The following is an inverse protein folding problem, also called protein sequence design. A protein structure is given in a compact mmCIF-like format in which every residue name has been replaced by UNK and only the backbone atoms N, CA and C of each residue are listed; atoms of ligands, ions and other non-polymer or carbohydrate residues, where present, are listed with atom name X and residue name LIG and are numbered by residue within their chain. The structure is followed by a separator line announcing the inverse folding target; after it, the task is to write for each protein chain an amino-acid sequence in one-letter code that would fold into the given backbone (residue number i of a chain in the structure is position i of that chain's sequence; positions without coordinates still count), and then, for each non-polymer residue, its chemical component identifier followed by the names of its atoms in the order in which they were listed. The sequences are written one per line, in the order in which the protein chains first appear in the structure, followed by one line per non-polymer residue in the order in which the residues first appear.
data_IF_458642457949
#
_entry.id   IF_458642457949
#
_cell.length_a   1.000
_cell.length_b   1.000
_cell.length_c   1.000
_cell.angle_alpha   90.00
_cell.angle_beta   90.00
_cell.angle_gamma   90.00
#
_symmetry.space_group_name_H-M   'P 1'
#
loop_
_entity.id
_entity.type
_entity.pdbx_description
1 polymer ?
#
# COMPACT_ATOMS: atom_id res chain seq x y z
N UNK A 1 59.23 15.72 -34.85
CA UNK A 1 60.79 15.09 -34.33
C UNK A 1 60.10 14.35 -33.18
N UNK A 2 59.62 13.07 -33.04
CA UNK A 2 59.61 12.26 -31.28
C UNK A 2 58.60 12.64 -30.49
N UNK A 3 57.40 11.75 -30.50
CA UNK A 3 57.11 9.98 -30.50
C UNK A 3 57.77 9.43 -29.47
N UNK A 4 57.13 9.34 -28.10
CA UNK A 4 57.34 8.10 -27.41
C UNK A 4 55.82 7.18 -26.42
N UNK A 5 55.20 6.29 -27.26
CA UNK A 5 54.81 5.33 -27.01
C UNK A 5 55.03 4.74 -25.23
N UNK A 6 54.62 4.26 -24.56
CA UNK A 6 54.72 2.86 -23.56
C UNK A 6 53.65 2.02 -23.34
N UNK A 7 53.72 0.67 -23.60
CA UNK A 7 53.56 -0.69 -23.75
C UNK A 7 53.39 -0.98 -22.34
N UNK A 8 52.07 -1.45 -22.11
CA UNK A 8 51.69 -3.09 -21.17
C UNK A 8 52.64 -3.67 -19.72
N UNK A 9 52.00 -4.42 -19.41
CA UNK A 9 52.27 -6.16 -18.86
C UNK A 9 51.53 -6.13 -18.13
N UNK A 10 50.51 -7.26 -18.37
CA UNK A 10 49.97 -8.31 -17.37
C UNK A 10 50.93 -9.46 -17.00
N UNK A 11 50.36 -9.67 -15.89
CA UNK A 11 51.36 -11.35 -15.50
C UNK A 11 49.45 -12.11 -15.33
N UNK A 12 49.61 -13.25 -16.12
CA UNK A 12 48.78 -14.36 -16.45
C UNK A 12 49.03 -15.71 -15.05
N UNK A 13 47.58 -16.43 -14.52
CA UNK A 13 47.31 -17.73 -14.21
C UNK A 13 47.88 -18.43 -13.20
N UNK A 14 47.32 -19.00 -12.17
CA UNK A 14 47.63 -20.24 -12.03
C UNK A 14 46.44 -21.15 -11.69
N UNK A 15 46.26 -22.12 -12.22
CA UNK A 15 45.37 -23.49 -11.92
C UNK A 15 46.23 -24.24 -10.62
N UNK A 16 45.42 -24.61 -9.77
CA UNK A 16 45.16 -26.38 -9.35
C UNK A 16 43.94 -26.21 -8.78
N UNK A 17 44.03 -27.78 -9.21
CA UNK A 17 42.94 -28.75 -8.85
C UNK A 17 43.14 -29.99 -7.83
N UNK A 18 41.98 -30.04 -7.64
CA UNK A 18 41.83 -31.23 -6.38
C UNK A 18 42.90 -32.56 -6.26
N UNK A 19 42.27 -32.96 -4.59
CA UNK A 19 42.04 -34.48 -5.01
C UNK A 19 40.84 -34.62 -3.79
N UNK A 20 39.80 -35.61 -4.36
CA UNK A 20 39.21 -36.48 -3.67
C UNK A 20 39.52 -37.47 -2.12
N UNK A 21 38.83 -37.42 -1.19
CA UNK A 21 38.57 -38.36 -0.28
C UNK A 21 36.96 -38.86 -0.19
N UNK A 22 36.86 -40.29 -0.11
CA UNK A 22 36.13 -41.07 -0.52
C UNK A 22 36.47 -41.79 1.01
N UNK A 23 35.36 -41.99 1.94
CA UNK A 23 35.35 -43.26 2.75
C UNK A 23 33.94 -43.72 3.79
N UNK A 24 32.89 -44.27 3.02
CA UNK A 24 32.24 -45.04 3.71
C UNK A 24 31.62 -44.72 5.22
N UNK A 25 30.56 -45.12 5.39
CA UNK A 25 30.05 -45.79 6.80
C UNK A 25 28.37 -46.41 6.40
N UNK A 26 28.47 -47.24 6.81
CA UNK A 26 26.71 -48.07 6.84
C UNK A 26 25.60 -47.77 7.45
N UNK A 27 24.85 -48.31 7.09
CA UNK A 27 23.37 -48.55 7.28
C UNK A 27 23.00 -48.43 8.91
N UNK A 28 22.00 -47.71 9.25
CA UNK A 28 20.45 -47.66 10.27
C UNK A 28 19.40 -47.65 9.12
N UNK A 29 18.74 -48.59 8.93
CA UNK A 29 17.25 -48.78 8.53
C UNK A 29 16.09 -48.77 9.88
N UNK A 30 15.78 -47.56 9.90
CA UNK A 30 15.06 -47.13 10.58
C UNK A 30 13.05 -47.18 10.14
N UNK A 31 12.60 -48.01 10.04
CA UNK A 31 10.99 -48.62 9.85
C UNK A 31 10.24 -47.49 10.58
N UNK A 32 9.46 -46.26 10.07
CA UNK A 32 8.46 -45.73 10.71
C UNK A 32 7.61 -45.85 10.02
N UNK A 33 6.05 -46.64 9.96
CA UNK A 33 5.22 -46.81 10.13
C UNK A 33 4.17 -45.53 9.95
N UNK A 34 4.63 -44.75 8.80
CA UNK A 34 3.91 -43.84 8.58
C UNK A 34 1.87 -44.37 8.34
N UNK A 35 1.20 -44.23 9.26
CA UNK A 35 -0.28 -44.14 8.80
C UNK A 35 -0.99 -42.98 7.84
N UNK A 36 -0.93 -43.59 6.56
CA UNK A 36 -1.44 -42.30 5.37
C UNK A 36 -2.70 -42.45 6.32
N UNK A 37 -3.36 -40.90 6.33
CA UNK A 37 -4.65 -40.51 6.69
C UNK A 37 -5.06 -39.61 5.33
N UNK A 38 -5.73 -40.28 4.38
CA UNK A 38 -5.79 -39.75 2.81
C UNK A 38 -7.13 -38.72 3.30
N UNK A 39 -6.45 -37.31 3.49
CA UNK A 39 -7.58 -36.24 3.74
C UNK A 39 -7.62 -35.73 1.76
N UNK A 40 -8.86 -36.18 0.92
CA UNK A 40 -9.47 -35.72 0.05
C UNK A 40 -9.10 -34.39 0.01
N UNK A 41 -7.78 -33.96 -0.89
CA UNK A 41 -7.93 -32.24 -1.34
C UNK A 41 -8.89 -32.51 -2.37
N UNK A 42 -9.73 -31.65 -1.98
CA UNK A 42 -10.84 -30.99 -2.63
C UNK A 42 -9.82 -29.41 -3.47
N UNK A 43 -9.51 -30.24 -4.81
CA UNK A 43 -8.63 -29.33 -5.58
C UNK A 43 -9.42 -27.92 -5.92
N UNK A 44 -10.30 -26.75 -5.24
CA UNK A 44 -10.82 -26.01 -6.17
C UNK A 44 -9.92 -24.97 -6.01
N UNK A 45 -9.51 -24.72 -7.31
CA UNK A 45 -8.61 -23.64 -7.70
C UNK A 45 -9.99 -22.40 -8.10
N UNK A 46 -9.71 -21.65 -6.96
CA UNK A 46 -10.11 -20.10 -7.33
C UNK A 46 -8.99 -19.26 -7.51
N UNK A 47 -8.92 -19.45 -8.75
CA UNK A 47 -7.71 -18.33 -9.05
C UNK A 47 -8.65 -17.17 -9.11
N UNK A 48 -8.41 -16.44 -8.08
CA UNK A 48 -9.05 -14.91 -8.03
C UNK A 48 -8.26 -14.09 -9.15
N UNK A 49 -8.88 -14.27 -10.57
CA UNK A 49 -8.05 -13.63 -11.52
C UNK A 49 -8.60 -12.04 -11.20
N UNK A 50 -7.18 -10.93 -11.33
CA UNK A 50 -7.99 -9.57 -11.20
C UNK A 50 -8.61 -9.39 -12.70
N UNK A 51 -9.67 -8.48 -12.59
CA UNK A 51 -10.56 -7.75 -13.62
C UNK A 51 -10.47 -6.53 -13.98
N UNK A 52 -10.02 -5.98 -15.13
CA UNK A 52 -9.78 -4.96 -16.03
C UNK A 52 -11.36 -4.35 -15.36
N UNK A 53 -11.73 -3.62 -14.04
CA UNK A 53 -12.81 -2.81 -13.73
C UNK A 53 -13.13 -1.20 -15.20
N UNK A 54 -14.23 -1.13 -15.96
CA UNK A 54 -14.06 0.04 -16.51
C UNK A 54 -14.99 1.45 -16.03
N UNK A 55 -14.15 2.45 -16.02
CA UNK A 55 -14.55 3.73 -15.93
C UNK A 55 -15.99 3.78 -15.22
N UNK A 56 -16.41 4.77 -14.54
CA UNK A 56 -17.73 4.89 -14.43
C UNK A 56 -18.93 5.66 -15.16
N UNK A 57 -18.29 5.65 -16.40
CA UNK A 57 -18.42 6.61 -17.43
C UNK A 57 -18.21 5.96 -18.62
N UNK A 58 -19.18 6.83 -19.55
CA UNK A 58 -18.52 6.34 -21.21
C UNK A 58 -17.05 6.87 -21.30
N UNK A 59 -16.69 6.26 -22.20
CA UNK A 59 -14.72 6.71 -22.86
C UNK A 59 -14.86 8.11 -23.19
N UNK A 60 -15.98 9.08 -23.96
CA UNK A 60 -16.15 10.52 -24.20
C UNK A 60 -16.85 11.38 -23.20
N UNK A 61 -17.33 10.87 -22.24
CA UNK A 61 -17.93 11.55 -21.25
C UNK A 61 -16.83 12.56 -20.67
N UNK A 62 -16.07 12.72 -20.48
CA UNK A 62 -14.94 13.72 -20.08
C UNK A 62 -14.37 14.65 -21.30
N UNK A 63 -14.90 14.51 -22.15
CA UNK A 63 -14.85 15.85 -23.61
C UNK A 63 -15.07 16.87 -22.86
N UNK A 64 -14.88 17.99 -23.75
CA UNK A 64 -13.35 18.22 -24.35
C UNK A 64 -12.19 18.08 -23.71
N UNK A 65 -12.27 17.68 -22.00
CA UNK A 65 -11.25 17.86 -21.08
C UNK A 65 -10.27 16.75 -20.69
N UNK A 66 -10.42 15.64 -21.13
CA UNK A 66 -9.89 14.59 -21.67
C UNK A 66 -10.65 13.77 -22.52
N UNK A 67 -9.94 13.52 -23.97
CA UNK A 67 -10.24 12.75 -25.19
C UNK A 67 -10.80 11.54 -24.71
N UNK A 68 -11.43 10.67 -25.92
CA UNK A 68 -12.48 9.80 -25.80
C UNK A 68 -11.12 9.14 -26.19
N UNK A 69 -10.06 9.32 -27.00
CA UNK A 69 -8.79 8.40 -27.34
C UNK A 69 -8.08 8.38 -26.64
N UNK A 70 -7.67 9.25 -25.30
CA UNK A 70 -6.80 9.39 -24.07
C UNK A 70 -7.13 7.84 -23.11
N UNK A 71 -8.77 7.83 -22.86
CA UNK A 71 -9.13 7.07 -22.42
C UNK A 71 -9.59 5.55 -22.71
N UNK A 72 -9.27 5.46 -24.01
CA UNK A 72 -8.92 4.12 -25.31
C UNK A 72 -8.03 3.65 -25.08
N UNK A 73 -6.86 4.69 -25.06
CA UNK A 73 -5.47 4.30 -24.76
C UNK A 73 -5.13 4.00 -22.99
N UNK A 74 -5.44 5.04 -22.22
CA UNK A 74 -4.91 5.02 -20.61
C UNK A 74 -5.86 3.71 -20.39
N UNK A 75 -7.10 3.45 -20.33
CA UNK A 75 -7.67 2.54 -19.58
C UNK A 75 -7.73 0.72 -20.67
N UNK A 76 -7.87 1.19 -22.12
CA UNK A 76 -8.05 0.23 -22.88
C UNK A 76 -6.74 -0.41 -22.67
N UNK A 77 -5.61 0.34 -23.05
CA UNK A 77 -4.20 -0.36 -23.15
C UNK A 77 -3.30 -0.13 -21.92
N UNK A 78 -3.26 0.92 -21.33
CA UNK A 78 -2.30 1.08 -20.12
C UNK A 78 -2.89 0.31 -18.73
N UNK A 79 -3.75 0.58 -18.39
CA UNK A 79 -4.87 -0.33 -17.21
C UNK A 79 -4.60 -1.91 -17.52
N UNK A 80 -5.26 -2.28 -18.84
CA UNK A 80 -5.54 -3.55 -19.36
C UNK A 80 -4.03 -4.36 -19.40
N UNK A 81 -3.10 -3.81 -19.79
CA UNK A 81 -1.35 -4.07 -19.59
C UNK A 81 -1.41 -4.48 -18.10
N UNK A 82 -1.14 -3.66 -17.18
CA UNK A 82 -1.39 -3.81 -15.66
C UNK A 82 -1.80 -4.84 -15.43
N UNK A 83 -2.80 -5.19 -15.32
CA UNK A 83 -3.91 -6.25 -15.40
C UNK A 83 -3.34 -7.41 -15.64
N UNK A 84 -3.02 -7.76 -17.49
CA UNK A 84 -2.79 -8.96 -17.71
C UNK A 84 -1.35 -9.14 -16.93
N UNK A 85 -0.41 -8.17 -16.81
CA UNK A 85 0.85 -8.54 -16.31
C UNK A 85 0.81 -8.97 -14.55
N UNK A 86 0.10 -8.56 -13.88
CA UNK A 86 -0.33 -8.86 -12.56
C UNK A 86 -0.93 -10.10 -12.27
N UNK A 87 -1.78 -10.60 -13.71
CA UNK A 87 -2.33 -12.20 -13.23
C UNK A 87 -1.34 -13.16 -13.31
N UNK A 88 -0.66 -12.51 -14.46
CA UNK A 88 0.56 -13.15 -15.19
C UNK A 88 1.61 -13.70 -14.02
N UNK A 89 1.68 -12.45 -13.11
CA UNK A 89 2.83 -13.08 -12.07
C UNK A 89 2.40 -13.45 -10.58
N UNK A 90 1.42 -13.10 -10.30
CA UNK A 90 0.37 -14.35 -9.53
C UNK A 90 -0.14 -15.46 -9.79
N UNK A 91 -0.29 -15.64 -10.74
CA UNK A 91 -0.86 -17.21 -10.86
C UNK A 91 -0.17 -18.54 -10.19
N UNK A 92 -0.84 -18.89 -9.64
CA UNK A 92 -0.21 -20.10 -8.72
C UNK A 92 0.78 -19.79 -7.52
N UNK A 93 1.04 -18.43 -7.21
CA UNK A 93 1.84 -18.08 -5.90
C UNK A 93 0.79 -17.65 -5.01
N UNK A 94 0.84 -17.46 -3.55
CA UNK A 94 0.36 -17.17 -2.83
C UNK A 94 -0.38 -15.86 -2.79
N UNK A 95 -0.15 -14.80 -3.92
CA UNK A 95 -0.59 -13.59 -3.87
C UNK A 95 -1.88 -14.16 -4.98
N UNK A 96 -2.18 -15.24 -5.25
CA UNK A 96 -3.34 -15.46 -6.00
C UNK A 96 -4.66 -15.22 -5.37
N UNK A 97 -4.83 -15.70 -3.88
CA UNK A 97 -5.39 -15.70 -2.98
C UNK A 97 -5.82 -13.97 -2.20
N UNK A 98 -4.95 -12.90 -2.58
CA UNK A 98 -4.81 -11.50 -1.41
C UNK A 98 -5.92 -10.85 -2.54
N UNK A 99 -6.29 -9.76 -1.61
CA UNK A 99 -7.06 -8.40 -2.23
C UNK A 99 -5.66 -7.75 -3.08
N UNK A 100 -6.08 -6.91 -3.64
CA UNK A 100 -5.14 -6.12 -4.75
C UNK A 100 -4.02 -5.29 -3.63
N UNK A 101 -5.23 -4.71 -2.59
CA UNK A 101 -4.39 -3.85 -1.59
C UNK A 101 -3.30 -5.11 -0.94
N UNK A 102 -3.21 -5.96 -0.44
CA UNK A 102 -3.01 -7.24 0.35
C UNK A 102 -1.37 -7.42 -0.71
N UNK A 103 -1.95 -7.69 -1.93
CA UNK A 103 -0.88 -7.88 -2.85
C UNK A 103 -0.34 -6.69 -3.18
N UNK A 104 -0.49 -5.36 -3.03
CA UNK A 104 0.20 -3.90 -2.58
C UNK A 104 1.35 -3.82 -1.70
N UNK A 105 0.49 -4.31 -0.58
CA UNK A 105 1.55 -4.05 0.74
C UNK A 105 2.34 -5.09 1.00
N UNK A 106 2.02 -6.01 0.70
CA UNK A 106 3.16 -7.30 0.70
C UNK A 106 4.38 -7.01 -0.59
N UNK A 107 4.20 -7.29 -1.61
CA UNK A 107 4.51 -7.16 -2.64
C UNK A 107 5.84 -5.24 -2.62
N UNK A 108 5.39 -4.32 -1.71
CA UNK A 108 6.44 -3.33 -1.17
C UNK A 108 7.34 -3.45 -0.43
N UNK A 109 6.58 -4.93 0.47
CA UNK A 109 8.16 -5.17 1.11
C UNK A 109 9.19 -4.24 1.81
N UNK A 110 8.13 -3.60 2.56
CA UNK A 110 9.61 -2.13 3.01
C UNK A 110 10.30 -1.16 2.33
N UNK A 111 9.45 -1.18 0.78
CA UNK A 111 10.23 -0.49 0.03
C UNK A 111 11.28 -1.35 -1.07
N UNK A 112 11.83 -2.84 -0.14
CA UNK A 112 12.26 -3.26 -1.14
C UNK A 112 11.21 -4.49 -2.39
N UNK A 113 11.05 -3.44 -3.18
CA UNK A 113 10.05 -3.80 -3.99
C UNK A 113 10.42 -5.25 -4.58
N UNK A 114 8.95 -5.81 -4.74
CA UNK A 114 9.08 -7.10 -5.26
C UNK A 114 8.28 -6.74 -6.75
N UNK A 115 8.52 -8.17 -7.30
CA UNK A 115 8.24 -7.71 -8.69
C UNK A 115 6.84 -7.83 -9.23
N UNK A 116 5.94 -8.08 -8.71
CA UNK A 116 4.51 -8.15 -8.47
C UNK A 116 3.88 -6.86 -7.94
N UNK A 117 4.70 -5.73 -7.38
CA UNK A 117 4.33 -4.54 -7.12
C UNK A 117 4.01 -3.60 -7.85
N UNK A 118 4.72 -2.93 -9.34
CA UNK A 118 4.29 -1.99 -9.90
C UNK A 118 3.18 -2.23 -10.60
N UNK A 119 2.49 -3.67 -11.09
CA UNK A 119 1.60 -3.84 -11.67
C UNK A 119 0.43 -3.93 -10.86
N UNK A 120 0.61 -4.10 -9.73
CA UNK A 120 -0.33 -4.64 -8.55
C UNK A 120 -1.32 -2.83 -8.36
N UNK A 121 -0.08 -2.09 -7.86
CA UNK A 121 0.09 -0.51 -7.03
C UNK A 121 -0.84 -0.23 -8.84
N UNK A 122 -0.15 -0.28 -10.24
CA UNK A 122 -1.03 0.91 -10.86
C UNK A 122 -1.94 0.08 -11.28
N UNK A 123 -2.86 -1.16 -11.44
CA UNK A 123 -4.15 -1.51 -11.44
C UNK A 123 -4.49 -0.63 -10.51
N UNK A 124 -4.53 -0.73 -8.96
CA UNK A 124 -5.07 0.21 -8.41
C UNK A 124 -5.22 1.42 -8.32
N UNK A 125 -4.04 2.10 -8.76
CA UNK A 125 -4.16 3.73 -8.97
C UNK A 125 -4.98 3.95 -10.11
N UNK A 126 -5.02 2.98 -11.15
CA UNK A 126 -6.05 3.35 -11.78
C UNK A 126 -7.36 3.19 -12.23
N UNK A 127 -7.95 2.26 -11.20
CA UNK A 127 -8.95 2.07 -10.64
C UNK A 127 -9.59 3.04 -9.80
N UNK A 128 -8.52 3.69 -8.93
CA UNK A 128 -9.18 4.88 -8.36
C UNK A 128 -9.02 6.57 -8.73
N UNK A 129 -8.10 6.29 -9.86
CA UNK A 129 -8.09 7.34 -10.61
C UNK A 129 -9.55 7.67 -11.99
N UNK A 130 -9.67 6.39 -12.31
CA UNK A 130 -11.41 6.40 -12.63
C UNK A 130 -12.67 7.31 -11.90
N UNK A 131 -12.33 6.84 -10.97
CA UNK A 131 -13.76 6.88 -9.79
C UNK A 131 -13.47 8.52 -9.31
N UNK A 132 -11.87 9.16 -9.45
CA UNK A 132 -11.77 10.23 -8.78
C UNK A 132 -12.49 11.67 -10.09
N UNK A 133 -12.40 11.19 -11.07
CA UNK A 133 -13.55 11.79 -12.41
C UNK A 133 -14.69 11.42 -12.41
N UNK A 134 -15.38 12.70 -12.83
CA UNK A 134 -16.96 12.68 -13.74
C UNK A 134 -17.17 13.64 -14.77
N UNK A 135 -18.14 13.07 -15.55
CA UNK A 135 -18.77 14.13 -16.42
C UNK A 135 -19.25 15.51 -15.27
N UNK A 136 -18.73 16.78 -15.93
CA UNK A 136 -19.06 17.90 -15.26
C UNK A 136 -18.72 17.77 -14.14
N UNK A 137 -17.59 17.15 -13.15
CA UNK A 137 -17.01 17.38 -12.41
C UNK A 137 -16.63 19.08 -12.29
N UNK A 138 -15.56 19.31 -11.29
CA UNK A 138 -14.71 20.13 -10.83
C UNK A 138 -15.72 20.82 -9.62
N UNK A 139 -15.48 22.37 -9.71
CA UNK A 139 -15.87 23.21 -8.31
C UNK A 139 -15.35 22.46 -7.51
N UNK A 140 -16.36 23.00 -6.25
CA UNK A 140 -15.72 23.36 -4.89
C UNK A 140 -16.47 21.66 -4.21
N UNK A 141 -15.32 21.13 -3.29
CA UNK A 141 -16.10 20.01 -2.28
C UNK A 141 -17.07 21.19 -1.35
N UNK A 142 -17.96 20.16 -0.87
CA UNK A 142 -19.00 21.15 0.19
C UNK A 142 -19.00 19.81 1.63
N UNK A 143 -19.50 20.27 2.62
CA UNK A 143 -19.53 19.74 4.39
C UNK A 143 -18.34 19.52 4.63
N UNK A 144 -18.13 18.66 5.19
CA UNK A 144 -16.84 18.17 5.89
C UNK A 144 -16.25 18.22 5.38
N UNK A 145 -15.49 17.70 4.45
CA UNK A 145 -14.75 17.62 3.29
C UNK A 145 -13.85 19.66 3.52
N UNK A 146 -14.81 19.78 2.98
CA UNK A 146 -14.56 21.81 2.65
C UNK A 146 -14.16 22.03 4.06
N UNK A 147 -15.01 21.72 5.36
CA UNK A 147 -13.96 22.19 6.41
C UNK A 147 -12.85 21.68 6.51
N UNK A 148 -12.43 20.41 6.66
CA UNK A 148 -11.17 19.59 6.87
C UNK A 148 -10.24 20.50 6.00
N UNK A 149 -10.52 20.75 4.48
CA UNK A 149 -9.32 21.54 3.89
C UNK A 149 -9.03 22.68 4.31
N UNK A 150 -10.57 23.79 4.65
CA UNK A 150 -9.96 24.80 5.22
C UNK A 150 -9.10 25.31 6.59
N UNK A 151 -9.52 23.93 7.37
CA UNK A 151 -8.42 23.79 8.65
C UNK A 151 -7.21 23.44 8.11
N UNK A 152 -7.07 22.24 7.43
CA UNK A 152 -5.89 21.80 7.01
C UNK A 152 -4.80 22.62 5.91
N UNK A 153 -5.80 23.42 5.03
CA UNK A 153 -4.99 23.86 4.21
C UNK A 153 -5.25 25.70 3.98
N UNK A 154 -5.99 26.32 5.17
CA UNK A 154 -6.35 27.59 5.50
C UNK A 154 -7.59 27.65 4.31
N UNK A 155 -7.64 27.24 3.17
CA UNK A 155 -8.47 27.65 1.87
C UNK A 155 -8.79 26.53 0.84
N UNK A 156 -9.98 25.96 0.07
CA UNK A 156 -10.25 25.40 -0.92
C UNK A 156 -8.37 25.59 -1.75
N UNK A 157 -8.41 27.09 -2.22
CA UNK A 157 -7.54 27.67 -3.13
C UNK A 157 -6.13 26.99 -2.30
N UNK A 158 -5.86 27.14 -1.20
CA UNK A 158 -4.54 26.47 -0.80
C UNK A 158 -4.20 25.12 -1.01
N UNK A 159 -5.72 24.25 -0.94
CA UNK A 159 -5.04 23.21 -1.20
C UNK A 159 -4.97 22.86 -2.78
N UNK A 160 -5.67 23.95 -3.51
CA UNK A 160 -5.42 23.60 -5.39
C UNK A 160 -4.14 23.70 -5.70
N UNK A 161 -3.56 24.91 -4.93
CA UNK A 161 -2.54 25.50 -5.38
C UNK A 161 -1.01 24.71 -4.56
N UNK A 162 -1.34 23.56 -3.36
CA UNK A 162 -0.42 22.37 -3.05
C UNK A 162 -0.90 21.41 -3.79
N UNK A 163 -1.62 21.03 -4.00
CA UNK A 163 -1.73 19.74 -5.13
C UNK A 163 -1.33 20.22 -6.41
N UNK A 164 -1.38 21.03 -7.05
CA UNK A 164 -1.04 22.09 -8.15
C UNK A 164 0.48 22.10 -8.50
N UNK A 165 1.25 22.37 -7.40
CA UNK A 165 2.62 22.43 -6.86
C UNK A 165 2.90 20.70 -7.06
N UNK A 166 2.79 20.16 -6.34
CA UNK A 166 2.59 18.26 -5.86
C UNK A 166 2.88 17.53 -7.60
N UNK A 167 1.34 18.16 -7.93
CA UNK A 167 1.65 17.33 -9.39
C UNK A 167 2.74 17.59 -10.75
N UNK A 168 2.65 18.95 -10.52
CA UNK A 168 3.62 19.97 -11.49
C UNK A 168 4.97 19.31 -11.07
N UNK A 169 5.29 19.38 -10.02
CA UNK A 169 7.26 19.11 -9.48
C UNK A 169 7.31 17.59 -9.14
N UNK A 170 6.80 16.43 -9.85
CA UNK A 170 6.78 15.47 -9.83
C UNK A 170 7.35 15.22 -11.51
N UNK A 171 8.83 14.47 -10.53
CA UNK A 171 9.78 14.68 -12.33
C UNK A 171 9.87 12.97 -12.31
N UNK A 172 9.67 12.95 -13.62
CA UNK A 172 9.23 11.87 -14.37
C UNK A 172 7.79 11.67 -14.41
N UNK A 173 7.45 9.92 -13.96
CA UNK A 173 6.23 9.65 -14.05
C UNK A 173 5.84 9.49 -12.22
N UNK A 174 4.91 9.52 -12.12
CA UNK A 174 4.25 9.26 -10.87
C UNK A 174 2.68 9.70 -10.84
N UNK A 175 2.37 10.13 -9.53
CA UNK A 175 1.04 10.72 -8.91
C UNK A 175 0.89 12.27 -8.08
N UNK A 176 -0.33 12.38 -7.67
CA UNK A 176 -0.13 13.23 -7.22
C UNK A 176 -1.51 13.27 -5.81
N UNK A 177 -1.62 13.21 -5.28
CA UNK A 177 -2.71 12.87 -3.99
C UNK A 177 -3.12 13.80 -2.89
N UNK A 178 -4.52 13.59 -3.14
CA UNK A 178 -4.74 14.31 -1.54
C UNK A 178 -4.82 13.06 -0.29
N UNK A 179 -4.30 12.57 0.88
CA UNK A 179 -4.67 11.63 1.50
C UNK A 179 -5.38 12.10 2.84
N UNK A 180 -5.87 11.22 3.31
CA UNK A 180 -6.65 11.48 5.26
C UNK A 180 -5.52 10.58 5.82
N UNK A 181 -4.46 11.47 6.74
CA UNK A 181 -3.46 10.91 7.51
C UNK A 181 -4.42 10.80 8.76
N UNK A 182 -4.09 9.42 9.82
CA UNK A 182 -4.50 9.15 10.53
C UNK A 182 -3.36 9.30 11.32
N UNK A 183 -2.21 8.19 11.69
CA UNK A 183 -1.15 8.24 12.50
C UNK A 183 -0.03 6.98 12.03
N UNK A 184 0.63 7.45 12.68
CA UNK A 184 2.42 6.59 12.44
C UNK A 184 3.36 7.13 11.37
N UNK A 185 3.25 7.42 10.58
CA UNK A 185 4.57 7.74 9.65
C UNK A 185 4.35 9.08 9.06
N UNK A 186 5.39 9.89 9.59
CA UNK A 186 5.71 10.94 8.83
C UNK A 186 6.53 10.98 7.45
N UNK A 187 5.97 11.14 6.39
CA UNK A 187 6.35 10.90 4.92
C UNK A 187 7.28 12.14 4.61
N UNK A 188 8.39 12.64 4.15
CA UNK A 188 9.07 13.55 4.23
C UNK A 188 8.31 14.37 3.01
N UNK A 189 7.72 13.71 1.86
CA UNK A 189 7.25 14.77 0.85
C UNK A 189 5.80 14.88 1.08
N UNK A 190 5.18 14.60 2.25
CA UNK A 190 3.91 14.70 1.99
C UNK A 190 3.89 16.32 2.95
N UNK A 191 3.02 16.99 2.24
CA UNK A 191 2.69 18.70 2.83
C UNK A 191 1.33 18.75 3.32
N UNK A 192 1.40 19.81 4.49
CA UNK A 192 0.39 20.13 5.03
C UNK A 192 1.06 21.19 5.64
N UNK A 193 0.78 22.62 5.04
CA UNK A 193 0.64 24.40 5.42
C UNK A 193 0.71 24.38 6.94
N UNK A 194 -0.25 24.26 7.40
CA UNK A 194 -0.48 24.53 8.44
C UNK A 194 -1.08 23.26 9.53
N UNK A 195 0.46 22.56 9.67
CA UNK A 195 1.06 21.62 10.50
C UNK A 195 0.57 21.35 11.58
N UNK A 196 -0.47 20.69 12.60
CA UNK A 196 -0.76 20.63 13.73
C UNK A 196 0.28 19.44 14.04
N UNK A 197 0.29 19.30 15.73
CA UNK A 197 0.57 17.87 16.06
C UNK A 197 -0.52 16.89 16.47
N UNK A 198 -1.56 17.17 16.13
CA UNK A 198 -2.82 16.24 15.87
C UNK A 198 -3.07 15.41 14.72
N UNK A 199 -3.19 14.77 14.75
CA UNK A 199 -3.60 13.42 13.85
C UNK A 199 -5.06 13.86 12.81
N UNK A 200 -5.24 12.65 11.99
CA UNK A 200 -6.92 12.68 11.28
C UNK A 200 -6.61 14.18 10.38
N UNK A 201 -5.70 14.08 9.57
CA UNK A 201 -5.36 15.66 8.80
C UNK A 201 -4.94 15.31 7.49
N UNK A 202 -5.49 16.01 6.49
CA UNK A 202 -5.54 16.21 4.89
C UNK A 202 -4.38 16.53 4.84
N UNK A 203 -3.43 15.77 4.00
CA UNK A 203 -1.87 15.87 3.39
C UNK A 203 -2.12 16.13 1.74
N UNK A 204 -1.23 16.53 0.84
CA UNK A 204 -0.98 16.54 -0.19
C UNK A 204 0.20 15.96 -0.71
N UNK A 205 0.49 14.19 -1.00
CA UNK A 205 1.58 13.95 -1.16
C UNK A 205 1.59 13.65 -3.02
N UNK A 206 2.98 13.88 -3.25
CA UNK A 206 3.45 13.03 -4.56
C UNK A 206 3.59 11.61 -4.30
N UNK A 207 3.82 11.06 -5.29
CA UNK A 207 4.24 9.83 -5.65
C UNK A 207 5.12 9.05 -6.66
N UNK A 208 6.49 8.52 -6.84
CA UNK A 208 7.18 7.64 -8.07
C UNK A 208 6.92 6.59 -8.60
N UNK A 209 6.53 6.61 -9.88
CA UNK A 209 6.00 5.52 -10.32
C UNK A 209 4.83 4.94 -9.94
N UNK A 210 4.89 3.94 -9.53
CA UNK A 210 3.49 3.26 -9.14
C UNK A 210 3.03 3.45 -7.54
N UNK A 211 4.20 3.96 -6.72
CA UNK A 211 3.57 3.99 -5.41
C UNK A 211 2.49 4.65 -5.04
N UNK A 212 2.09 4.50 -4.14
CA UNK A 212 0.62 5.18 -3.73
C UNK A 212 0.90 5.27 -2.22
N UNK A 213 -0.24 6.05 -1.90
CA UNK A 213 -0.49 6.11 -0.39
C UNK A 213 -0.63 5.21 0.56
N UNK A 214 -1.10 3.99 -0.19
CA UNK A 214 -1.60 2.66 0.73
C UNK A 214 -0.10 2.11 1.73
N UNK A 215 1.10 2.42 1.19
CA UNK A 215 2.59 1.66 1.28
C UNK A 215 2.29 2.38 2.51
N UNK A 216 2.68 3.88 2.85
CA UNK A 216 2.45 4.82 4.16
C UNK A 216 1.26 4.39 5.11
N UNK A 217 0.33 3.59 4.80
CA UNK A 217 -0.96 3.61 5.83
C UNK A 217 -1.64 4.93 6.03
N UNK A 218 -1.89 5.43 4.58
CA UNK A 218 -2.59 7.15 4.39
C UNK A 218 -3.69 6.25 3.54
N UNK A 219 -4.98 6.96 3.75
CA UNK A 219 -6.15 6.49 3.10
C UNK A 219 -6.24 7.93 1.66
N UNK A 220 -6.15 7.23 0.67
CA UNK A 220 -6.01 8.42 -0.38
C UNK A 220 -7.36 8.65 -0.46
N UNK A 221 -8.04 9.59 -0.99
CA UNK A 221 -9.31 10.41 -1.13
C UNK A 221 -8.67 10.95 -3.09
N UNK A 222 -8.26 11.33 -3.13
CA UNK A 222 -8.12 11.81 -4.52
C UNK A 222 -6.69 11.60 -4.76
N UNK A 223 -6.50 11.36 -6.61
CA UNK A 223 -5.54 11.11 -7.27
C UNK A 223 -5.53 11.86 -8.64
N UNK A 224 -4.44 12.29 -9.13
CA UNK A 224 -3.89 12.67 -10.71
C UNK A 224 -3.08 11.65 -10.88
N UNK A 225 -2.73 11.28 -12.00
CA UNK A 225 -1.40 10.29 -13.03
C UNK A 225 -1.23 11.58 -13.84
N UNK A 226 -0.02 11.74 -13.62
CA UNK A 226 0.99 12.89 -14.32
C UNK A 226 2.39 12.11 -14.78
N UNK A 227 1.92 10.45 -15.04
CA UNK A 227 2.71 9.87 -16.89
C UNK A 227 2.04 10.17 -17.39
N UNK A 228 3.03 10.54 -18.86
CA UNK A 228 2.78 11.45 -19.90
C UNK A 228 1.56 10.79 -20.46
N UNK A 229 1.49 9.49 -20.54
CA UNK A 229 0.22 8.53 -21.27
C UNK A 229 -1.15 9.17 -21.03
N UNK A 230 -1.62 10.24 -19.62
CA UNK A 230 -2.52 10.54 -19.02
C UNK A 230 -2.78 11.94 -20.00
N UNK A 231 -1.65 12.56 -20.37
CA UNK A 231 -2.31 13.62 -21.01
C UNK A 231 -1.56 14.20 -22.46
N UNK A 232 -0.66 13.61 -22.95
CA UNK A 232 -0.06 14.00 -24.00
C UNK A 232 -0.75 13.59 -25.22
N UNK A 233 -1.80 13.17 -25.61
CA UNK A 233 -2.38 13.28 -26.95
C UNK A 233 -3.11 13.66 -26.65
N UNK A 234 -3.55 15.07 -25.44
CA UNK A 234 -4.21 16.33 -25.13
C UNK A 234 -3.81 17.43 -25.06
N UNK A 235 -2.36 17.25 -24.46
CA UNK A 235 -1.72 18.52 -23.55
C UNK A 235 0.01 18.72 -24.12
N UNK A 236 0.08 17.60 -24.64
CA UNK A 236 1.22 17.71 -24.96
C UNK A 236 2.28 17.65 -23.87
N UNK A 237 3.29 18.76 -24.12
CA UNK A 237 4.35 18.77 -22.99
C UNK A 237 3.44 19.89 -22.14
N UNK A 238 2.17 20.46 -21.78
CA UNK A 238 1.47 21.32 -21.30
C UNK A 238 0.40 20.61 -20.12
N UNK A 239 1.64 19.99 -19.21
CA UNK A 239 1.22 19.07 -18.04
C UNK A 239 0.41 20.40 -16.83
N UNK A 240 1.10 21.51 -17.24
CA UNK A 240 0.24 22.53 -15.90
C UNK A 240 -1.12 22.84 -16.41
N UNK A 241 -1.67 22.60 -18.17
CA UNK A 241 -2.85 22.68 -18.58
C UNK A 241 -3.59 21.44 -18.24
N UNK A 242 -3.16 20.63 -18.23
CA UNK A 242 -3.51 19.05 -17.98
C UNK A 242 -4.28 19.22 -16.45
N UNK A 243 -3.58 19.11 -15.31
CA UNK A 243 -3.34 19.85 -14.06
C UNK A 243 -4.44 20.61 -13.80
N UNK A 244 -4.92 21.77 -14.37
CA UNK A 244 -5.47 22.86 -14.09
C UNK A 244 -7.01 22.57 -14.84
N UNK A 245 -7.18 22.06 -15.55
CA UNK A 245 -8.29 21.85 -16.42
C UNK A 245 -8.64 20.44 -15.62
N UNK A 246 -7.99 19.00 -15.11
CA UNK A 246 -8.30 18.26 -14.21
C UNK A 246 -9.31 18.32 -12.68
N UNK A 247 -8.69 19.42 -12.18
CA UNK A 247 -8.92 20.15 -10.82
C UNK A 247 -10.44 20.77 -10.99
N UNK A 248 -10.39 21.74 -12.10
CA UNK A 248 -11.73 22.73 -12.92
C UNK A 248 -12.39 21.99 -13.45
N UNK A 249 -12.73 21.06 -13.74
CA UNK A 249 -13.58 20.27 -14.64
C UNK A 249 -13.74 18.69 -14.40
N UNK A 250 -12.81 17.81 -13.62
CA UNK A 250 -13.01 16.44 -14.19
C UNK A 250 -13.50 16.12 -12.53
N UNK A 251 -12.53 16.57 -11.15
CA UNK A 251 -12.51 16.32 -10.13
C UNK A 251 -14.38 15.66 -9.55
N UNK A 252 -14.37 14.61 -9.20
CA UNK A 252 -15.48 14.08 -8.53
C UNK A 252 -15.16 14.23 -6.97
N UNK A 253 -15.52 16.09 -6.52
CA UNK A 253 -15.43 16.13 -5.19
C UNK A 253 -16.96 14.97 -4.55
N UNK A 254 -17.80 14.67 -4.81
CA UNK A 254 -18.97 13.80 -4.23
C UNK A 254 -18.18 12.06 -4.10
N UNK A 255 -17.19 11.69 -4.90
CA UNK A 255 -16.52 10.57 -4.81
C UNK A 255 -15.35 10.86 -3.29
N UNK A 256 -14.54 11.84 -3.55
CA UNK A 256 -13.39 12.45 -2.12
C UNK A 256 -14.27 12.39 -1.21
N UNK A 257 -15.71 13.29 -0.90
CA UNK A 257 -16.13 12.98 0.76
C UNK A 257 -16.57 11.64 0.85
N UNK A 258 -17.09 10.81 -0.15
CA UNK A 258 -17.14 9.27 0.32
C UNK A 258 -16.20 8.58 1.14
N UNK A 259 -15.21 8.88 -0.11
CA UNK A 259 -13.61 8.06 0.42
C UNK A 259 -13.04 8.71 2.06
N UNK A 260 -13.52 9.99 2.03
CA UNK A 260 -12.95 11.00 3.56
C UNK A 260 -14.14 10.16 4.50
N UNK A 261 -15.16 9.99 4.45
CA UNK A 261 -16.32 9.44 5.52
C UNK A 261 -15.87 7.81 5.46
N UNK A 262 -15.45 7.23 4.29
CA UNK A 262 -15.05 5.25 4.52
C UNK A 262 -14.24 5.97 5.51
N UNK A 263 -12.76 6.40 5.21
CA UNK A 263 -11.54 6.60 5.98
C UNK A 263 -11.94 6.62 7.40
N UNK A 264 -12.62 7.63 7.68
CA UNK A 264 -13.01 7.43 9.23
C UNK A 264 -13.77 6.72 10.38
N UNK A 265 -14.44 6.58 8.89
CA UNK A 265 -15.59 4.93 9.66
C UNK A 265 -14.17 3.77 9.50
N UNK A 266 -13.88 3.57 8.71
CA UNK A 266 -12.58 2.31 9.12
C UNK A 266 -11.80 2.47 10.37
N UNK A 267 -11.27 3.87 10.78
CA UNK A 267 -10.67 4.15 11.86
C UNK A 267 -10.92 4.00 12.95
N UNK A 268 -12.61 4.36 13.02
CA UNK A 268 -13.14 4.36 14.47
C UNK A 268 -13.26 2.92 14.45
N UNK A 269 -14.02 1.61 13.10
CA UNK A 269 -13.98 0.13 13.62
C UNK A 269 -12.40 -0.32 14.03
N UNK A 270 -11.63 0.22 13.69
CA UNK A 270 -10.03 -0.12 13.99
C UNK A 270 -10.02 0.20 15.62
N UNK A 271 -10.12 1.13 15.87
CA UNK A 271 -10.02 1.72 17.41
C UNK A 271 -10.90 1.37 18.35
N UNK A 272 -12.33 0.82 17.97
CA UNK A 272 -12.95 -0.52 18.31
C UNK A 272 -12.78 -1.51 18.72
N UNK A 273 -12.32 -2.48 17.52
CA UNK A 273 -11.43 -3.77 17.54
C UNK A 273 -10.34 -3.52 18.41
N UNK A 274 -9.21 -2.58 18.12
CA UNK A 274 -8.07 -3.03 19.77
C UNK A 274 -8.39 -2.57 21.12
N UNK A 275 -9.50 -1.14 21.21
CA UNK A 275 -9.97 -1.26 22.86
C UNK A 275 -10.60 -2.37 22.83
N UNK A 276 -11.17 -3.58 22.31
CA UNK A 276 -11.53 -4.82 22.88
C UNK A 276 -10.85 -5.76 23.11
N UNK A 277 -9.82 -5.59 22.08
CA UNK A 277 -8.73 -6.48 22.61
C UNK A 277 -7.65 -6.62 23.80
N UNK A 278 -7.19 -4.92 24.18
CA UNK A 278 -7.08 -4.59 25.21
C UNK A 278 -7.57 -4.62 26.49
N UNK A 279 -9.21 -4.55 26.31
CA UNK A 279 -9.93 -4.82 27.44
C UNK A 279 -9.92 -6.85 27.57
N UNK A 280 -9.53 -7.59 26.79
CA UNK A 280 -9.92 -8.74 26.91
C UNK A 280 -8.20 -9.19 27.84
N UNK A 281 -7.01 -8.34 27.13
CA UNK A 281 -5.77 -8.39 27.70
C UNK A 281 -5.86 -8.53 29.37
N UNK A 282 -6.25 -7.11 29.24
CA UNK A 282 -6.41 -6.68 30.66
C UNK A 282 -7.47 -7.11 31.83
N UNK A 283 -8.09 -8.11 31.20
CA UNK A 283 -9.23 -9.15 31.84
C UNK A 283 -8.59 -10.41 32.15
N UNK A 284 -7.55 -10.25 31.37
CA UNK A 284 -6.84 -12.21 31.84
C UNK A 284 -5.62 -11.35 32.71
N UNK A 285 -5.12 -10.58 32.62
CA UNK A 285 -4.06 -10.50 33.70
C UNK A 285 -4.22 -10.01 35.10
N UNK A 286 -5.60 -10.51 35.56
CA UNK A 286 -6.52 -10.54 36.81
C UNK A 286 -5.43 -11.94 37.53
N UNK A 287 -4.10 -11.98 37.82
CA UNK A 287 -4.21 -12.76 38.51
C UNK A 287 -4.77 -12.82 39.87
N UNK A 288 -4.88 -14.44 40.50
CA UNK A 288 -5.88 -14.48 41.92
C UNK A 288 -5.15 -14.37 42.58
N UNK A 289 -5.59 -12.71 43.84
CA UNK A 289 -5.34 -12.61 45.05
C UNK A 289 -4.66 -13.66 45.96
N UNK A 290 -3.34 -13.80 46.23
CA UNK A 290 -3.16 -15.25 47.14
C UNK A 290 -3.61 -15.24 48.10
N UNK A 291 -4.56 -16.52 47.72
CA UNK A 291 -5.63 -17.12 49.55
C UNK A 291 -4.39 -16.74 50.47
N UNK A 292 -4.60 -16.23 51.59
CA UNK A 292 -3.68 -16.56 52.63
C UNK A 292 -3.48 -18.11 53.46
N UNK A 293 -2.78 -18.88 53.02
CA UNK A 293 -2.84 -20.16 53.33
C UNK A 293 -2.22 -19.73 54.85
N UNK A 294 -3.37 -20.00 55.55
CA UNK A 294 -3.58 -20.27 57.34
C UNK A 294 -2.26 -21.54 57.62
N UNK A 295 -1.45 -21.02 58.19
CA UNK A 295 -0.57 -22.19 58.79
C UNK A 295 -1.22 -21.78 60.31
N UNK A 296 -1.49 -23.58 60.64
CA UNK A 296 -2.40 -23.81 61.93
C UNK A 296 -0.93 -24.47 62.21
N UNK A 297 -0.66 -24.06 63.19
CA UNK A 297 0.25 -24.89 64.17
C UNK A 297 -0.24 -24.78 65.42
N UNK A 298 -0.50 -26.67 65.16
CA UNK A 298 -1.05 -27.57 66.64
C UNK A 298 0.10 -27.58 67.27
N UNK A 299 -0.03 -26.43 68.84
CA UNK A 299 0.77 -27.11 69.69
C UNK A 299 -0.28 -27.77 70.85
N UNK A 300 0.03 -29.53 70.71
CA UNK A 300 -0.29 -30.04 71.22
C UNK A 300 0.65 -30.49 72.57
N UNK A 301 -0.26 -29.75 74.02
CA UNK A 301 0.24 -29.89 75.32
C UNK A 301 0.19 -31.49 75.38
N UNK A 302 1.92 -31.85 75.65
CA UNK A 302 1.94 -32.91 76.85
C UNK A 302 2.26 -32.55 77.97
N UNK A 303 1.57 -32.85 79.31
CA UNK A 303 2.02 -33.15 80.21
C UNK A 303 2.96 -33.94 80.88
N UNK A 304 4.28 -33.64 81.81
CA UNK A 304 4.86 -34.38 82.71
C UNK A 304 3.97 -35.12 83.81
N UNK A 305 4.07 -36.14 84.15
CA UNK A 305 3.67 -36.55 85.49
C UNK A 305 4.72 -37.87 85.67
N UNK A 306 5.42 -37.14 86.55
CA UNK A 306 6.28 -38.00 87.42
C UNK A 306 5.54 -39.53 87.97
N UNK A 307 5.75 -40.40 88.23
CA UNK A 307 6.22 -41.52 89.67
C UNK A 307 6.96 -42.63 89.53
#
# INVERSE_FOLDING_TARGET
MASVTTIASHPTSAFISTPEFSRLSQSLHSSQRQRRCSRKSVCGTISASIDLKPPPYALNALEPHMSKETLEYHWGKHHRGYVNNLNKQIEGTELDEMSLESIISASYNKGDILPAFNNAAQVWNHEFFWESMKPGGGGKPSGELLELINRDFGSFEGLIHEFKLAATTQFGSGWAWLAYKEHKLDIPNARNPRPSEEDRKLVVVKSPNATNPLVWEYHPLLTLDVWEHAYYLDYENRRTDYISTFLNKLVSWETVSSRLEAAKVLIADREREMAEIDAIDEMDTIEPEDGDMYFGSDADEFVDDDE
#
